data_IF_478667833503
#
_entry.id   IF_478667833503
#
_cell.length_a   1.000
_cell.length_b   1.000
_cell.length_c   1.000
_cell.angle_alpha   90.00
_cell.angle_beta   90.00
_cell.angle_gamma   90.00
#
_symmetry.space_group_name_H-M   'P 1'
#
loop_
_entity.id
_entity.type
_entity.pdbx_description
1 polymer ?
#
# COMPACT_ATOMS: atom_id res chain seq x y z
N UNK A 1 -19.72 30.56 -8.75
CA UNK A 1 -18.59 29.83 -8.37
C UNK A 1 -18.17 28.93 -7.53
N UNK A 2 -18.59 29.11 -6.42
CA UNK A 2 -18.40 28.49 -5.10
C UNK A 2 -19.03 27.08 -4.83
N UNK A 3 -20.23 26.87 -6.17
CA UNK A 3 -20.76 25.67 -5.39
C UNK A 3 -20.51 24.29 -6.50
N UNK A 4 -19.76 24.42 -7.62
CA UNK A 4 -19.01 23.70 -7.97
C UNK A 4 -17.50 23.11 -7.20
N UNK A 5 -17.11 23.82 -6.79
CA UNK A 5 -15.64 23.25 -5.89
C UNK A 5 -16.02 23.02 -4.42
N UNK A 6 -17.23 23.33 -4.06
CA UNK A 6 -17.62 22.72 -3.11
C UNK A 6 -17.77 21.35 -2.69
N UNK A 7 -18.71 21.11 -4.08
CA UNK A 7 -19.07 19.09 -4.27
C UNK A 7 -17.97 18.87 -4.27
N UNK A 8 -16.67 19.18 -5.45
CA UNK A 8 -15.81 18.62 -5.53
C UNK A 8 -15.05 17.83 -4.21
N UNK A 9 -14.76 19.00 -3.52
CA UNK A 9 -14.42 18.83 -2.04
C UNK A 9 -14.86 17.78 -1.40
N UNK A 10 -16.11 17.39 -1.33
CA UNK A 10 -16.72 16.48 -0.50
C UNK A 10 -16.47 15.40 -1.17
N UNK A 11 -16.71 14.95 -2.39
CA UNK A 11 -16.56 13.74 -3.30
C UNK A 11 -15.05 12.99 -2.82
N UNK A 12 -14.22 14.41 -2.63
CA UNK A 12 -12.23 13.73 -2.21
C UNK A 12 -12.55 13.69 -0.82
N UNK A 13 -12.95 13.58 0.23
CA UNK A 13 -12.70 13.81 1.45
C UNK A 13 -13.81 12.51 1.43
N UNK A 14 -15.14 12.38 0.95
CA UNK A 14 -15.72 10.89 0.80
C UNK A 14 -14.77 9.65 0.07
N UNK A 15 -14.47 9.88 -0.74
CA UNK A 15 -13.44 8.81 -1.00
C UNK A 15 -12.30 8.70 -0.25
N UNK A 16 -11.81 9.42 0.27
CA UNK A 16 -10.43 9.28 1.32
C UNK A 16 -10.84 8.87 2.21
N UNK A 17 -12.01 8.87 3.05
CA UNK A 17 -12.61 8.42 4.25
C UNK A 17 -13.05 6.73 3.82
N UNK A 18 -13.62 6.31 2.88
CA UNK A 18 -13.74 5.19 2.49
C UNK A 18 -12.88 4.04 1.91
N UNK A 19 -11.37 4.61 1.72
CA UNK A 19 -10.39 3.91 1.44
C UNK A 19 -10.07 3.64 3.15
N UNK A 20 -10.13 4.47 4.05
CA UNK A 20 -9.77 4.32 5.58
C UNK A 20 -10.33 2.99 5.93
N UNK A 21 -11.46 3.61 5.58
CA UNK A 21 -12.38 2.36 6.45
C UNK A 21 -12.43 0.93 5.93
N UNK A 22 -12.14 0.93 4.49
CA UNK A 22 -11.70 -0.35 4.14
C UNK A 22 -10.10 -1.06 4.61
N UNK A 23 -9.24 0.01 4.60
CA UNK A 23 -7.70 -0.47 4.97
C UNK A 23 -8.48 -1.09 6.73
N UNK A 24 -8.98 -0.74 7.66
CA UNK A 24 -9.57 -0.79 8.93
C UNK A 24 -10.37 -2.23 9.14
N UNK A 25 -11.24 -2.42 8.16
CA UNK A 25 -11.63 -3.86 7.96
C UNK A 25 -10.84 -4.54 7.73
N UNK A 26 -9.82 -4.62 6.82
CA UNK A 26 -8.82 -5.38 6.66
C UNK A 26 -8.00 -6.23 7.74
N UNK A 27 -7.44 -4.60 8.46
CA UNK A 27 -7.17 -4.99 9.46
C UNK A 27 -7.53 -5.82 10.79
N UNK A 28 -8.90 -5.75 10.96
CA UNK A 28 -9.76 -6.37 10.70
C UNK A 28 -10.26 -8.06 10.95
N UNK A 29 -9.54 -8.16 9.37
CA UNK A 29 -9.73 -9.61 9.24
C UNK A 29 -11.40 -9.33 8.34
N UNK A 30 -12.04 -8.51 8.50
CA UNK A 30 -13.26 -8.04 7.63
C UNK A 30 -13.34 -8.11 6.47
N UNK A 31 -12.49 -9.09 5.54
CA UNK A 31 -12.11 -8.64 3.85
C UNK A 31 -13.25 -8.60 3.02
N UNK A 32 -14.39 -9.38 3.41
CA UNK A 32 -15.24 -9.93 2.64
C UNK A 32 -16.19 -8.50 2.15
N UNK A 33 -16.51 -7.72 2.99
CA UNK A 33 -16.96 -6.25 2.30
C UNK A 33 -16.40 -5.55 1.66
N UNK A 34 -14.98 -5.62 1.70
CA UNK A 34 -13.83 -4.59 1.03
C UNK A 34 -13.63 -5.69 -0.73
N UNK A 35 -14.26 -6.94 -0.60
CA UNK A 35 -13.89 -7.56 -1.74
C UNK A 35 -15.04 -7.28 -3.09
N UNK A 36 -16.78 -7.16 -2.01
CA UNK A 36 -17.59 -6.77 -2.77
C UNK A 36 -17.77 -5.47 -3.16
N UNK A 37 -16.94 -4.85 -2.55
CA UNK A 37 -17.07 -2.84 -2.98
C UNK A 37 -15.78 -2.79 -4.34
N UNK A 38 -14.80 -4.00 -4.18
CA UNK A 38 -13.85 -3.27 -5.12
C UNK A 38 -14.01 -3.38 -6.50
N UNK A 39 -14.97 -4.50 -7.05
CA UNK A 39 -14.47 -4.08 -8.61
C UNK A 39 -15.16 -2.68 -9.04
N UNK A 40 -16.18 -2.35 -7.80
CA UNK A 40 -16.63 -0.72 -8.21
C UNK A 40 -15.76 0.53 -8.08
N UNK A 41 -15.28 -0.16 -7.06
CA UNK A 41 -13.83 0.99 -6.62
C UNK A 41 -12.56 1.23 -8.17
N UNK A 42 -12.39 -0.27 -8.60
CA UNK A 42 -11.85 -0.13 -9.89
C UNK A 42 -11.90 0.61 -11.09
N UNK A 43 -13.39 0.01 -11.22
CA UNK A 43 -14.48 0.56 -12.47
C UNK A 43 -14.36 2.07 -12.60
N UNK A 44 -14.12 2.40 -11.35
CA UNK A 44 -14.77 3.95 -11.40
C UNK A 44 -13.56 4.87 -10.97
N UNK A 45 -12.15 4.32 -10.14
CA UNK A 45 -10.67 4.89 -10.20
C UNK A 45 -9.93 3.71 -10.80
N UNK A 46 -9.56 3.25 -11.99
CA UNK A 46 -8.62 2.82 -12.27
C UNK A 46 -7.39 2.61 -11.95
N UNK A 47 -7.13 3.86 -12.37
CA UNK A 47 -5.56 4.84 -11.98
C UNK A 47 -5.33 5.24 -10.47
N UNK A 48 -6.25 4.74 -9.55
CA UNK A 48 -6.06 5.56 -8.67
C UNK A 48 -5.27 4.52 -7.56
N UNK A 49 -3.79 5.26 -7.31
CA UNK A 49 -2.94 4.56 -6.73
C UNK A 49 -3.54 4.02 -5.16
N UNK A 50 -4.45 4.33 -4.53
CA UNK A 50 -4.95 4.06 -3.23
C UNK A 50 -6.10 2.74 -3.68
N UNK A 51 -6.57 2.68 -4.58
CA UNK A 51 -7.47 1.65 -5.36
C UNK A 51 -6.40 0.38 -5.53
N UNK A 52 -5.53 0.68 -6.38
CA UNK A 52 -4.67 0.00 -6.95
C UNK A 52 -3.55 -0.93 -5.80
N UNK A 53 -3.71 0.06 -4.53
CA UNK A 53 -3.08 -0.70 -2.88
C UNK A 53 -4.15 -1.54 -2.68
N UNK A 54 -5.31 -1.35 -1.79
CA UNK A 54 -6.10 -1.70 -1.60
C UNK A 54 -6.80 -3.57 -2.31
N UNK A 55 -6.33 -2.86 -4.10
CA UNK A 55 -6.74 -4.64 -5.09
C UNK A 55 -5.61 -5.13 -4.53
N UNK A 56 -3.90 -4.86 -4.07
CA UNK A 56 -2.97 -5.64 -4.06
C UNK A 56 -2.65 -6.57 -2.50
N UNK A 57 -3.37 -5.27 -1.39
CA UNK A 57 -3.61 -6.47 0.08
C UNK A 57 -4.84 -7.06 -0.14
N UNK A 58 -5.62 -7.11 -1.36
CA UNK A 58 -6.82 -8.49 -1.41
C UNK A 58 -6.72 -9.34 -2.30
N UNK A 59 -5.17 -9.58 -2.67
CA UNK A 59 -4.54 -10.81 -3.38
C UNK A 59 -3.66 -11.60 -3.07
N UNK A 60 -4.58 -12.75 -2.70
CA UNK A 60 -4.18 -13.76 -2.08
C UNK A 60 -2.55 -14.99 -2.96
N UNK A 61 -2.35 -14.84 -4.12
CA UNK A 61 -0.95 -15.17 -4.46
C UNK A 61 -0.18 -13.89 -4.36
N UNK A 62 1.24 -14.52 -3.43
CA UNK A 62 1.64 -13.20 -3.57
C UNK A 62 2.72 -12.54 -4.58
N UNK A 63 3.04 -13.11 -5.34
CA UNK A 63 3.65 -13.25 -6.87
C UNK A 63 2.82 -12.07 -7.27
N UNK A 64 1.70 -11.76 -7.24
CA UNK A 64 0.70 -11.25 -8.28
C UNK A 64 0.24 -10.02 -7.31
N UNK A 65 0.31 -10.16 -6.60
CA UNK A 65 0.62 -8.76 -5.11
C UNK A 65 1.94 -8.26 -5.30
N UNK A 66 2.96 -8.54 -5.16
CA UNK A 66 4.06 -8.06 -5.54
C UNK A 66 4.03 -7.82 -6.78
N UNK A 67 4.16 -7.71 -8.20
CA UNK A 67 3.47 -7.35 -9.27
C UNK A 67 3.17 -5.91 -9.31
N UNK A 68 1.54 -5.89 -8.54
CA UNK A 68 1.06 -4.60 -7.90
C UNK A 68 2.02 -3.69 -7.51
N UNK A 69 2.26 -3.64 -6.23
CA UNK A 69 3.09 -3.06 -5.65
C UNK A 69 4.12 -2.56 -6.15
N UNK A 70 4.99 -3.53 -6.97
CA UNK A 70 5.94 -2.52 -7.68
C UNK A 70 6.04 -1.72 -8.99
N UNK A 71 4.27 -1.98 -9.24
CA UNK A 71 4.19 -1.29 -10.38
C UNK A 71 2.98 -0.06 -9.79
N UNK A 72 2.83 0.02 -8.44
CA UNK A 72 2.48 0.94 -8.11
C UNK A 72 3.61 2.08 -7.96
N UNK A 73 4.45 1.44 -7.19
CA UNK A 73 5.69 2.43 -7.01
C UNK A 73 6.55 2.76 -7.87
N UNK A 74 6.44 2.36 -9.17
CA UNK A 74 6.78 2.85 -10.10
C UNK A 74 6.00 3.70 -10.96
N UNK A 75 4.90 3.85 -10.89
CA UNK A 75 3.78 4.68 -11.75
C UNK A 75 3.46 5.84 -10.68
N UNK A 76 3.49 5.21 -9.61
CA UNK A 76 2.87 6.48 -8.46
C UNK A 76 4.06 6.97 -7.13
N UNK A 77 5.49 6.70 -7.49
CA UNK A 77 6.08 6.85 -6.42
C UNK A 77 6.01 7.87 -4.96
N UNK A 78 5.31 8.82 -5.37
CA UNK A 78 4.91 9.70 -4.25
C UNK A 78 3.86 9.56 -3.77
N UNK A 79 3.03 8.74 -4.28
CA UNK A 79 1.39 8.44 -3.30
C UNK A 79 1.37 7.93 -2.18
N UNK A 80 0.50 8.05 -1.47
CA UNK A 80 0.33 8.03 0.28
C UNK A 80 0.75 6.68 0.54
N UNK A 81 0.29 5.67 -0.19
CA UNK A 81 0.43 4.67 -0.16
C UNK A 81 1.76 3.35 -0.70
N UNK A 82 2.80 4.61 -1.61
CA UNK A 82 4.20 3.99 -1.83
C UNK A 82 5.12 3.74 -0.86
N UNK A 83 5.14 4.07 0.37
CA UNK A 83 5.59 3.58 1.58
C UNK A 83 5.57 2.33 2.06
N UNK A 84 4.21 2.20 1.95
CA UNK A 84 2.96 0.61 2.20
C UNK A 84 4.14 0.03 1.54
N UNK A 85 3.53 0.17 -0.05
CA UNK A 85 4.12 -1.38 -0.76
C UNK A 85 4.78 -1.05 -0.95
N UNK A 86 6.30 -0.49 -0.73
CA UNK A 86 7.70 -1.03 -0.58
C UNK A 86 7.85 -1.62 1.01
N UNK A 87 7.23 -1.68 1.73
CA UNK A 87 7.34 -2.68 2.97
C UNK A 87 6.82 -3.55 2.45
N UNK A 88 5.53 -3.96 2.27
CA UNK A 88 4.98 -4.98 1.61
C UNK A 88 5.67 -5.93 0.65
N UNK A 89 6.44 -4.94 -0.08
CA UNK A 89 7.27 -5.99 -1.17
C UNK A 89 8.37 -6.71 0.09
N UNK A 90 8.92 -6.09 1.17
CA UNK A 90 10.32 -6.14 2.10
C UNK A 90 9.78 -7.24 2.58
N UNK A 91 8.54 -7.62 2.98
CA UNK A 91 7.77 -8.31 3.94
C UNK A 91 8.20 -9.58 3.19
N UNK A 92 7.46 -9.53 1.29
CA UNK A 92 7.72 -10.45 1.38
C UNK A 92 8.65 -11.53 0.84
N UNK A 93 10.04 -10.59 0.58
CA UNK A 93 11.36 -10.92 0.64
C UNK A 93 11.68 -11.90 1.37
N UNK A 94 11.75 -10.90 2.96
CA UNK A 94 12.16 -11.93 3.98
C UNK A 94 11.15 -12.83 4.25
N UNK A 95 10.01 -12.93 3.90
CA UNK A 95 9.09 -14.18 4.11
C UNK A 95 9.89 -15.43 3.22
N UNK A 96 10.32 -15.17 2.42
CA UNK A 96 10.68 -15.78 1.57
C UNK A 96 12.47 -16.46 1.45
N UNK A 97 13.09 -15.97 2.52
CA UNK A 97 14.19 -15.82 2.72
C UNK A 97 15.28 -15.22 1.79
N UNK A 98 14.54 -13.99 1.22
CA UNK A 98 15.68 -13.27 -0.15
C UNK A 98 16.21 -12.15 0.95
N UNK A 99 17.06 -12.71 2.13
CA UNK A 99 16.80 -11.27 3.00
C UNK A 99 18.27 -10.53 2.61
N UNK A 100 19.04 -10.68 1.90
CA UNK A 100 19.69 -9.46 0.93
C UNK A 100 18.73 -8.64 0.10
N UNK A 101 17.80 -9.26 -0.55
CA UNK A 101 16.97 -8.43 -1.23
C UNK A 101 16.00 -7.33 -0.28
N UNK A 102 15.54 -8.34 0.90
CA UNK A 102 14.38 -7.48 1.63
C UNK A 102 15.64 -6.39 2.80
N UNK A 103 16.72 -6.72 3.18
CA UNK A 103 17.17 -5.54 3.48
C UNK A 103 18.04 -4.30 2.88
N UNK A 104 17.93 -4.39 1.45
CA UNK A 104 18.41 -3.41 0.15
C UNK A 104 17.45 -2.75 0.08
N UNK A 105 16.35 -3.31 -0.09
CA UNK A 105 14.86 -3.01 -0.41
C UNK A 105 14.37 -1.85 0.64
N UNK A 106 14.47 -2.45 2.12
CA UNK A 106 14.21 -1.71 3.45
C UNK A 106 15.13 -0.35 3.97
N UNK A 107 16.50 -0.50 3.36
CA UNK A 107 17.50 0.47 3.79
C UNK A 107 16.59 1.87 3.15
N UNK A 108 16.71 1.54 1.92
CA UNK A 108 15.91 2.58 1.33
C UNK A 108 14.39 3.53 1.65
N UNK A 109 13.47 2.83 2.50
CA UNK A 109 12.19 3.41 2.36
C UNK A 109 12.66 4.41 3.43
N UNK A 110 13.33 4.66 4.48
CA UNK A 110 13.62 5.94 5.10
C UNK A 110 13.94 7.26 4.57
N UNK A 111 15.32 6.51 3.55
CA UNK A 111 15.67 7.36 2.37
C UNK A 111 14.59 8.25 1.64
N UNK A 112 13.77 7.48 1.27
CA UNK A 112 12.78 8.11 -0.06
C UNK A 112 11.78 8.61 1.09
N UNK A 113 11.21 8.00 2.38
CA UNK A 113 9.98 8.78 2.78
C UNK A 113 10.14 8.72 4.18
N UNK A 114 11.40 9.67 4.51
CA UNK A 114 11.21 9.95 5.79
C UNK A 114 9.98 10.03 7.10
N UNK A 115 8.87 10.51 5.80
CA UNK A 115 7.59 10.81 6.86
C UNK A 115 6.87 9.53 6.91
N UNK A 116 7.67 8.37 6.66
CA UNK A 116 6.01 6.90 7.00
C UNK A 116 6.13 6.37 8.10
N UNK A 117 4.88 6.73 8.67
CA UNK A 117 4.47 6.38 10.19
C UNK A 117 4.90 5.19 10.56
N UNK A 118 5.11 3.96 9.81
CA UNK A 118 5.54 3.02 10.33
C UNK A 118 7.50 2.73 10.18
N UNK A 119 8.32 3.66 10.62
CA UNK A 119 9.60 3.82 10.18
C UNK A 119 10.52 2.24 11.06
N UNK A 120 9.41 2.69 12.81
CA UNK A 120 10.27 1.56 13.18
C UNK A 120 10.03 -0.01 13.00
N UNK A 121 9.03 -0.28 12.36
CA UNK A 121 8.50 -1.91 11.81
C UNK A 121 9.56 -1.82 10.40
N UNK A 122 9.97 -0.92 9.79
CA UNK A 122 10.52 -0.75 8.37
C UNK A 122 12.14 -1.18 8.93
N UNK A 123 12.75 -0.76 10.18
CA UNK A 123 14.18 -0.70 10.72
C UNK A 123 14.02 -2.07 11.51
N UNK A 124 13.17 -2.45 12.41
CA UNK A 124 13.10 -3.96 12.89
C UNK A 124 13.18 -4.80 11.52
N UNK A 125 13.07 -4.68 11.06
CA UNK A 125 12.93 -5.88 9.84
C UNK A 125 14.01 -5.70 8.89
N UNK A 126 14.65 -4.74 8.75
CA UNK A 126 15.88 -4.25 8.08
C UNK A 126 16.51 -4.73 8.73
N UNK A 127 17.01 -4.42 10.24
CA UNK A 127 18.04 -5.41 11.63
C UNK A 127 17.87 -6.59 11.04
N UNK A 128 16.61 -7.22 11.09
CA UNK A 128 16.57 -9.06 11.34
C UNK A 128 16.83 -9.58 9.80
N UNK A 129 16.72 -8.82 8.13
CA UNK A 129 16.97 -8.65 7.04
C UNK A 129 18.93 -9.25 7.35
N UNK A 130 19.34 -8.03 7.96
CA UNK A 130 20.49 -7.96 7.79
C UNK A 130 21.27 -9.06 8.93
N UNK A 131 20.71 -9.33 9.71
CA UNK A 131 21.13 -10.69 10.88
C UNK A 131 20.94 -11.95 10.10
N UNK A 132 19.67 -11.75 9.08
CA UNK A 132 19.79 -13.60 8.58
C UNK A 132 20.93 -13.95 7.46
N UNK A 133 21.65 -12.72 7.18
CA UNK A 133 22.65 -13.16 6.19
C UNK A 133 23.81 -13.48 6.34
#
# INVERSE_FOLDING_TARGET
>A
MNRFVFVFLLVSLSFGQNIKLYLSLIEEGKIEGVKENLPELISKYPNNPSVLYLKALLIQDGNSAIKLYKDLLKKYPNSKYAPNSAMKIGEYFYARGLYTQAATLLKNIPIKYPRYADIQRVTNLMVNSFNAI
#
